data_IF_542518706461
#
_entry.id   IF_542518706461
#
_cell.length_a   1.000
_cell.length_b   1.000
_cell.length_c   1.000
_cell.angle_alpha   90.00
_cell.angle_beta   90.00
_cell.angle_gamma   90.00
#
_symmetry.space_group_name_H-M   'P 1'
#
loop_
_entity.id
_entity.type
_entity.pdbx_description
1 polymer ?
#
# COMPACT_ATOMS: atom_id res chain seq x y z
N UNK A 1 8.65 15.72 13.78
CA UNK A 1 9.73 15.64 13.04
C UNK A 1 10.83 14.61 13.20
N UNK A 2 10.63 13.72 14.20
CA UNK A 2 11.74 12.08 14.54
C UNK A 2 11.27 11.25 12.79
N UNK A 3 10.33 11.23 12.76
CA UNK A 3 10.37 10.21 11.65
C UNK A 3 11.37 10.87 10.46
N UNK A 4 11.04 11.84 10.27
CA UNK A 4 11.72 12.45 8.98
C UNK A 4 13.10 12.48 8.62
N UNK A 5 13.78 11.88 10.33
CA UNK A 5 15.05 12.30 10.19
C UNK A 5 15.61 10.57 9.94
N UNK A 6 14.72 9.96 10.88
CA UNK A 6 15.12 8.44 11.05
C UNK A 6 14.79 7.45 9.36
N UNK A 7 13.74 8.54 8.75
CA UNK A 7 13.51 7.60 7.40
C UNK A 7 14.49 8.00 6.23
N UNK A 8 15.36 9.04 6.56
CA UNK A 8 16.35 9.86 5.58
C UNK A 8 17.48 8.90 5.83
N UNK A 9 17.97 8.76 7.42
CA UNK A 9 18.82 7.69 7.48
C UNK A 9 18.59 6.16 6.82
N UNK A 10 17.76 5.89 7.11
CA UNK A 10 17.31 4.31 6.79
C UNK A 10 17.10 4.26 4.94
N UNK A 11 16.94 5.22 4.24
CA UNK A 11 17.30 5.55 2.70
C UNK A 11 18.62 6.12 2.31
N UNK A 12 19.44 6.10 3.18
CA UNK A 12 20.93 6.16 3.08
C UNK A 12 21.39 4.97 2.57
N UNK A 13 21.34 3.91 3.35
CA UNK A 13 21.45 2.75 2.75
C UNK A 13 20.94 1.88 1.45
N UNK A 14 20.02 2.61 1.30
CA UNK A 14 18.98 2.11 0.28
C UNK A 14 19.87 2.73 -1.41
N UNK A 15 19.75 1.82 -2.34
CA UNK A 15 19.89 1.96 -3.76
C UNK A 15 19.14 2.73 -4.80
N UNK A 16 18.16 3.64 -3.85
CA UNK A 16 17.52 4.39 -4.74
C UNK A 16 17.48 5.59 -4.17
N UNK A 17 16.99 6.48 -4.87
CA UNK A 17 16.86 8.34 -4.76
C UNK A 17 15.60 8.50 -4.89
N UNK A 18 14.44 8.25 -3.97
CA UNK A 18 12.90 8.26 -3.63
C UNK A 18 12.77 10.31 -4.79
N UNK A 19 11.62 9.99 -5.05
CA UNK A 19 11.34 10.99 -5.66
C UNK A 19 10.16 11.85 -4.04
N UNK A 20 10.57 13.49 -4.41
CA UNK A 20 9.57 14.14 -3.55
C UNK A 20 8.53 13.39 -2.75
N UNK A 21 7.24 13.01 -4.04
CA UNK A 21 6.10 12.96 -3.73
C UNK A 21 5.99 11.00 -3.62
N UNK A 22 7.01 10.09 -3.76
CA UNK A 22 6.91 8.81 -3.28
C UNK A 22 7.70 9.14 -1.68
N UNK A 23 7.86 9.63 -1.12
CA UNK A 23 8.48 10.16 0.00
C UNK A 23 7.12 10.55 0.89
N UNK A 24 6.42 11.78 0.35
CA UNK A 24 5.15 12.11 0.73
C UNK A 24 4.18 10.90 1.06
N UNK A 25 4.21 9.87 0.30
CA UNK A 25 2.88 8.94 0.10
C UNK A 25 3.84 7.95 1.57
N UNK A 26 4.68 7.37 1.31
CA UNK A 26 5.44 6.74 2.32
C UNK A 26 5.37 7.48 3.62
N UNK A 27 5.39 8.77 3.95
CA UNK A 27 5.13 8.89 5.20
C UNK A 27 3.60 9.21 5.69
N UNK A 28 3.21 9.63 4.52
CA UNK A 28 1.75 9.66 4.65
C UNK A 28 0.97 8.32 5.60
N UNK A 29 1.62 6.94 5.01
CA UNK A 29 0.88 5.81 5.35
C UNK A 29 1.58 5.45 6.77
N UNK A 30 3.06 5.76 6.90
CA UNK A 30 3.56 5.68 8.42
C UNK A 30 3.36 6.90 9.39
N UNK A 31 2.65 8.14 8.72
CA UNK A 31 1.76 8.76 9.92
C UNK A 31 0.52 8.80 10.37
N UNK A 32 0.39 7.42 9.90
CA UNK A 32 -0.99 7.53 10.28
C UNK A 32 -1.40 6.21 11.07
N UNK A 33 -0.71 6.15 12.46
CA UNK A 33 -0.50 4.38 13.02
C UNK A 33 -1.59 4.07 13.99
N UNK A 34 -2.45 5.20 13.75
CA UNK A 34 -3.82 4.68 14.37
C UNK A 34 -4.97 4.49 13.27
N UNK A 35 -4.70 4.30 11.81
CA UNK A 35 -5.28 3.83 11.09
C UNK A 35 -5.07 2.31 10.88
N UNK A 36 -5.76 1.45 10.98
CA UNK A 36 -5.48 0.00 10.25
C UNK A 36 -4.64 -0.19 8.85
N UNK A 37 -5.33 0.55 7.96
CA UNK A 37 -4.58 0.51 6.73
C UNK A 37 -4.71 2.40 5.53
N UNK A 38 -4.08 2.11 4.96
CA UNK A 38 -4.02 3.66 3.62
C UNK A 38 -4.16 2.77 2.27
N UNK A 39 -4.10 4.19 1.63
CA UNK A 39 -4.99 3.58 0.01
C UNK A 39 -3.64 4.75 -0.12
N UNK A 40 -3.05 4.22 -0.93
CA UNK A 40 -2.02 4.72 -2.08
C UNK A 40 -2.52 4.64 -3.63
N UNK A 41 -2.95 6.01 -3.97
CA UNK A 41 -3.45 5.70 -5.14
C UNK A 41 -2.94 6.67 -6.37
N UNK A 42 -1.15 6.57 -6.74
CA UNK A 42 -0.70 7.61 -7.08
C UNK A 42 -0.88 6.70 -8.50
N UNK A 43 -0.55 7.39 -10.16
CA UNK A 43 -1.07 6.96 -11.23
C UNK A 43 0.15 6.10 -11.58
N UNK A 44 -0.02 5.30 -12.20
CA UNK A 44 0.61 4.24 -13.11
C UNK A 44 2.29 4.76 -13.38
N UNK A 45 3.32 4.17 -13.52
CA UNK A 45 4.62 4.92 -13.36
C UNK A 45 5.11 5.84 -12.56
N UNK A 46 4.57 5.84 -11.05
CA UNK A 46 5.11 6.89 -10.36
C UNK A 46 5.45 6.56 -9.47
N UNK A 47 5.86 5.21 -9.29
CA UNK A 47 6.82 4.21 -8.42
C UNK A 47 5.77 3.75 -7.17
N UNK A 48 4.99 3.59 -7.36
CA UNK A 48 4.05 3.29 -6.35
C UNK A 48 5.20 1.66 -5.28
N UNK A 49 5.62 1.30 -6.06
CA UNK A 49 6.82 -0.10 -5.33
C UNK A 49 7.53 0.70 -4.58
N UNK A 50 8.55 1.84 -4.93
CA UNK A 50 9.43 2.48 -4.56
C UNK A 50 8.46 3.10 -2.98
N UNK A 51 7.44 3.59 -3.24
CA UNK A 51 6.48 3.89 -1.64
C UNK A 51 6.56 3.26 -1.02
N UNK A 52 6.07 1.93 -1.43
CA UNK A 52 5.84 0.50 -0.55
C UNK A 52 6.76 0.13 -0.33
N UNK A 53 7.85 0.16 -1.06
CA UNK A 53 9.24 -0.21 -0.63
C UNK A 53 9.90 1.06 0.81
N UNK A 54 9.80 1.87 0.43
CA UNK A 54 9.98 2.73 2.01
C UNK A 54 9.11 2.80 3.04
N UNK A 55 8.22 2.07 3.25
CA UNK A 55 7.30 2.03 4.01
C UNK A 55 7.69 0.45 4.52
N UNK A 56 8.28 -0.47 3.89
CA UNK A 56 8.32 -1.82 4.31
C UNK A 56 9.94 -1.66 4.77
N UNK A 57 10.82 -0.82 4.26
CA UNK A 57 12.24 -0.37 5.20
C UNK A 57 12.12 0.08 6.59
N UNK A 58 10.97 0.70 6.55
CA UNK A 58 10.44 1.07 8.01
C UNK A 58 10.58 0.41 8.94
N UNK A 59 9.52 -0.68 8.58
CA UNK A 59 8.96 -1.65 9.29
C UNK A 59 10.22 -2.71 9.85
N UNK A 60 11.17 -3.00 8.62
CA UNK A 60 12.16 -3.80 8.72
C UNK A 60 12.90 -3.46 9.95
N UNK A 61 13.61 -2.06 9.99
CA UNK A 61 14.22 -1.72 10.57
C UNK A 61 13.58 -1.90 11.89
N UNK A 62 12.43 -1.28 12.55
CA UNK A 62 12.03 -1.72 13.51
C UNK A 62 11.42 -2.65 13.81
N UNK A 63 12.61 -3.86 13.53
CA UNK A 63 12.04 -5.93 13.65
C UNK A 63 10.72 -5.86 13.27
N UNK A 64 9.84 -5.34 12.61
CA UNK A 64 8.42 -5.73 12.42
C UNK A 64 8.59 -6.62 10.98
N UNK A 65 8.73 -7.29 11.08
CA UNK A 65 8.80 -8.26 9.76
C UNK A 65 8.05 -9.33 9.24
N UNK A 66 7.57 -9.42 9.99
CA UNK A 66 6.18 -10.19 9.65
C UNK A 66 4.99 -9.75 8.51
N UNK A 67 6.03 -9.71 7.32
CA UNK A 67 5.24 -8.72 6.26
C UNK A 67 5.11 -9.80 5.24
N UNK A 68 3.87 -9.33 4.48
CA UNK A 68 3.27 -10.06 3.16
C UNK A 68 3.00 -9.40 2.64
N UNK A 69 3.56 -9.56 0.94
CA UNK A 69 3.04 -8.95 -0.02
C UNK A 69 2.29 -9.34 -0.99
N UNK A 70 0.83 -9.34 -1.23
CA UNK A 70 -0.38 -10.04 -2.14
C UNK A 70 0.20 -9.27 -3.21
N UNK A 71 0.38 -9.56 -4.58
CA UNK A 71 0.47 -8.90 -5.94
C UNK A 71 -0.13 -9.89 -7.14
N UNK A 72 -0.23 -9.11 -8.43
CA UNK A 72 -0.76 -10.14 -9.59
C UNK A 72 0.75 -11.22 -9.45
N UNK A 73 0.16 -12.22 -10.35
CA UNK A 73 1.30 -13.63 -9.94
C UNK A 73 2.38 -12.77 -11.46
N UNK A 74 2.24 -12.49 -12.15
CA UNK A 74 3.41 -12.19 -13.10
C UNK A 74 3.97 -10.80 -12.69
N UNK A 75 3.47 -10.19 -11.23
CA UNK A 75 4.57 -8.85 -10.49
C UNK A 75 5.17 -9.54 -9.69
N UNK A 76 5.66 -10.74 -9.21
CA UNK A 76 5.79 -11.57 -8.02
C UNK A 76 7.33 -11.02 -7.99
N UNK A 77 8.06 -12.17 -9.54
CA UNK A 77 9.39 -11.40 -9.45
C UNK A 77 10.26 -9.86 -9.36
N UNK A 78 9.42 -9.41 -10.06
CA UNK A 78 9.66 -7.79 -9.80
C UNK A 78 9.55 -7.53 -8.69
N UNK A 79 8.58 -7.42 -7.65
CA UNK A 79 8.72 -7.24 -6.24
C UNK A 79 9.47 -7.64 -5.57
N UNK A 80 10.07 -9.04 -5.69
CA UNK A 80 11.67 -9.47 -5.16
C UNK A 80 12.19 -8.73 -5.43
N UNK A 81 12.90 -8.62 -6.77
CA UNK A 81 14.24 -8.23 -7.52
C UNK A 81 13.79 -6.86 -6.78
N UNK A 82 12.88 -5.85 -6.81
CA UNK A 82 13.08 -4.29 -6.38
C UNK A 82 13.55 -4.77 -5.33
N UNK A 83 12.75 -5.15 -4.55
CA UNK A 83 13.31 -5.27 -2.99
C UNK A 83 14.55 -5.28 -2.88
N UNK A 84 15.11 -6.10 -3.45
CA UNK A 84 16.55 -7.00 -3.22
C UNK A 84 17.37 -5.33 -3.50
N UNK A 85 17.03 -5.11 -4.84
CA UNK A 85 18.52 -4.50 -5.79
C UNK A 85 18.08 -3.02 -5.31
N UNK A 86 16.94 -1.98 -4.85
CA UNK A 86 16.63 -1.46 -4.42
C UNK A 86 16.98 -0.94 -2.54
N UNK A 87 16.32 -1.97 -1.87
CA UNK A 87 16.15 -1.58 -0.58
C UNK A 87 17.29 -2.44 0.11
N UNK A 88 17.76 -3.30 -0.31
CA UNK A 88 18.59 -4.65 0.39
C UNK A 88 18.04 -5.72 1.06
N UNK A 89 15.50 -5.41 0.58
CA UNK A 89 15.67 -6.21 1.64
C UNK A 89 15.63 -7.91 0.69
N UNK A 90 15.52 -8.63 1.50
CA UNK A 90 15.11 -9.95 0.98
C UNK A 90 13.95 -10.29 0.98
N UNK A 91 13.66 -11.42 -0.22
CA UNK A 91 12.39 -11.62 0.28
C UNK A 91 11.88 -12.97 -1.14
N UNK A 92 10.92 -13.67 -0.44
CA UNK A 92 10.50 -15.50 -0.78
C UNK A 92 9.09 -14.93 -1.28
N UNK A 93 9.26 -15.62 -2.52
CA UNK A 93 7.97 -15.89 -2.90
C UNK A 93 7.60 -17.21 -2.84
N UNK A 94 5.91 -17.30 -1.70
CA UNK A 94 5.32 -18.50 -1.47
C UNK A 94 4.61 -19.17 -2.71
N UNK A 95 5.43 -20.71 -2.43
CA UNK A 95 4.92 -21.72 -3.35
C UNK A 95 3.97 -22.63 -2.54
N UNK A 96 3.71 -23.61 -3.23
CA UNK A 96 2.70 -25.04 -2.26
C UNK A 96 3.98 -25.94 -2.07
N UNK A 97 4.94 -25.82 -2.12
CA UNK A 97 5.92 -26.58 -1.58
C UNK A 97 6.96 -25.85 0.18
N UNK A 98 6.99 -24.73 -0.03
CA UNK A 98 7.43 -24.25 0.42
C UNK A 98 6.48 -23.78 1.97
N UNK A 99 5.35 -23.10 1.21
CA UNK A 99 5.10 -22.65 2.41
C UNK A 99 4.45 -22.68 4.30
N UNK A 100 4.04 -24.20 4.36
CA UNK A 100 4.17 -25.36 5.58
C UNK A 100 5.65 -24.85 6.40
N UNK A 101 6.88 -24.77 5.82
CA UNK A 101 7.80 -24.44 6.42
C UNK A 101 7.99 -22.78 6.83
N UNK A 102 7.54 -21.96 5.77
CA UNK A 102 7.83 -20.59 5.64
C UNK A 102 6.47 -19.94 6.70
N UNK A 103 5.46 -20.49 6.59
CA UNK A 103 4.26 -19.98 7.49
C UNK A 103 4.30 -20.66 9.31
N UNK A 104 5.19 -21.91 9.65
CA UNK A 104 4.69 -22.60 10.71
C UNK A 104 5.36 -21.80 11.84
N UNK A 105 4.44 -21.89 12.74
CA UNK A 105 4.48 -21.34 13.90
C UNK A 105 5.96 -21.56 14.79
N UNK A 106 6.23 -20.55 14.94
CA UNK A 106 7.94 -20.36 15.53
C UNK A 106 9.49 -20.04 14.44
N UNK A 107 8.38 -19.93 13.01
CA UNK A 107 9.25 -19.44 12.18
C UNK A 107 8.94 -17.65 12.52
N UNK A 108 8.65 -17.46 13.16
CA UNK A 108 8.40 -15.96 14.16
C UNK A 108 9.19 -14.81 13.65
N UNK A 109 10.35 -15.02 13.31
CA UNK A 109 11.13 -13.60 12.97
C UNK A 109 11.91 -13.86 11.51
N UNK A 110 10.93 -13.55 10.78
CA UNK A 110 11.32 -14.13 9.15
C UNK A 110 12.17 -12.83 9.11
N UNK A 111 13.44 -13.42 8.39
CA UNK A 111 14.66 -12.70 7.91
C UNK A 111 14.26 -12.09 6.19
N UNK A 112 13.12 -12.64 5.74
CA UNK A 112 12.82 -12.36 4.39
C UNK A 112 11.05 -11.63 4.70
N UNK A 113 10.82 -11.13 3.72
CA UNK A 113 9.64 -10.52 2.88
C UNK A 113 8.97 -11.90 2.27
N UNK A 114 7.73 -12.22 2.70
CA UNK A 114 6.94 -13.00 1.48
C UNK A 114 5.79 -12.61 0.98
N UNK A 115 6.12 -12.96 -0.15
CA UNK A 115 5.36 -12.58 -1.53
C UNK A 115 4.44 -13.45 -1.87
N UNK A 116 3.51 -13.05 -2.15
CA UNK A 116 2.35 -14.39 -3.02
C UNK A 116 1.22 -13.52 -3.91
N UNK A 117 0.77 -14.62 -5.25
CA UNK A 117 -0.02 -14.32 -5.72
C UNK A 117 -1.39 -14.17 -5.27
N UNK A 118 -2.46 -12.96 -5.54
CA UNK A 118 -3.94 -13.15 -5.33
C UNK A 118 -5.06 -14.80 -5.49
N UNK A 119 -4.39 -15.18 -6.63
CA UNK A 119 -4.78 -16.94 -6.66
C UNK A 119 -4.46 -17.82 -5.32
N UNK A 120 -2.82 -17.63 -4.87
CA UNK A 120 -1.79 -18.22 -4.00
C UNK A 120 -3.04 -18.32 -2.51
N UNK A 121 -2.83 -16.70 -2.36
CA UNK A 121 -3.87 -16.54 -1.04
C UNK A 121 -4.96 -16.97 -1.17
N UNK A 122 -5.96 -16.79 -2.18
CA UNK A 122 -7.12 -17.60 -2.06
C UNK A 122 -7.18 -19.35 -1.69
N UNK A 123 -6.16 -19.53 -2.20
CA UNK A 123 -5.98 -21.29 -2.17
C UNK A 123 -5.26 -21.61 -0.79
N UNK A 124 -4.59 -20.59 0.17
CA UNK A 124 -4.13 -21.21 0.80
C UNK A 124 -4.78 -19.76 2.18
N UNK A 125 -5.72 -19.50 2.17
CA UNK A 125 -6.60 -18.45 3.38
C UNK A 125 -5.75 -18.84 4.44
N UNK A 126 -6.44 -20.09 5.01
CA UNK A 126 -6.07 -20.00 6.82
C UNK A 126 -5.12 -19.81 6.48
N UNK A 127 -4.26 -20.58 6.08
CA UNK A 127 -2.25 -20.62 6.23
C UNK A 127 -2.07 -19.45 6.59
N UNK A 128 -2.64 -18.38 5.74
CA UNK A 128 -1.89 -16.97 5.57
C UNK A 128 -2.75 -15.89 6.82
N UNK A 129 -3.90 -16.62 7.25
CA UNK A 129 -4.66 -15.79 8.35
C UNK A 129 -4.09 -15.90 9.70
N UNK A 130 -3.32 -14.82 9.58
CA UNK A 130 -2.05 -14.54 10.96
C UNK A 130 -1.70 -13.11 11.15
N UNK A 131 -1.06 -12.60 12.40
CA UNK A 131 -1.19 -11.11 12.71
C UNK A 131 -0.05 -11.09 11.60
N UNK A 132 -0.09 -10.54 10.62
CA UNK A 132 1.04 -9.58 9.90
C UNK A 132 1.27 -8.07 10.65
N UNK A 133 2.81 -8.07 10.21
CA UNK A 133 2.94 -6.45 10.75
C UNK A 133 2.22 -5.46 10.11
N UNK A 134 2.79 -6.33 8.55
CA UNK A 134 2.45 -5.19 7.64
C UNK A 134 1.99 -6.30 6.24
N UNK A 135 0.86 -5.85 5.78
CA UNK A 135 0.34 -6.45 4.45
C UNK A 135 0.26 -5.32 3.43
N UNK A 136 1.34 -5.45 2.41
CA UNK A 136 0.64 -4.63 0.93
C UNK A 136 0.26 -5.44 0.32
N UNK A 137 -1.12 -5.01 -0.53
CA UNK A 137 -2.00 -5.42 -1.25
C UNK A 137 -1.53 -4.50 -3.05
N UNK A 138 -0.84 -4.98 -3.62
CA UNK A 138 -0.48 -4.13 -5.10
C UNK A 138 -1.60 -4.74 -5.81
N UNK A 139 -2.23 -3.67 -7.14
CA UNK A 139 -3.16 -4.01 -7.74
C UNK A 139 -4.31 -4.19 -6.91
N UNK A 140 -4.54 -3.00 -5.85
CA UNK A 140 -5.62 -3.47 -4.67
C UNK A 140 -7.09 -2.71 -5.01
N UNK A 141 -7.47 -2.37 -6.45
CA UNK A 141 -8.47 -2.24 -7.24
C UNK A 141 -9.14 -3.28 -7.59
N UNK A 142 -8.78 -4.87 -7.16
CA UNK A 142 -9.19 -6.05 -7.26
C UNK A 142 -9.98 -6.78 -5.87
N UNK A 143 -9.85 -5.58 -4.66
CA UNK A 143 -10.37 -5.92 -3.65
C UNK A 143 -11.62 -4.95 -3.55
N UNK A 144 -12.03 -3.94 -4.31
CA UNK A 144 -12.68 -3.13 -4.41
C UNK A 144 -14.62 -3.51 -4.17
N UNK A 145 -14.34 -5.03 -4.73
CA UNK A 145 -15.94 -5.88 -4.83
C UNK A 145 -16.17 -6.69 -4.15
N UNK A 146 -15.46 -6.72 -2.59
CA UNK A 146 -14.91 -8.46 -2.04
C UNK A 146 -16.34 -8.34 -1.23
N UNK A 147 -17.24 -7.21 -1.04
CA UNK A 147 -18.06 -7.48 0.13
C UNK A 147 -19.55 -7.75 -1.26
N UNK A 148 -19.15 -8.07 -2.45
CA UNK A 148 -20.20 -8.40 -2.93
C UNK A 148 -20.41 -9.92 -2.92
N UNK A 149 -19.61 -10.80 -2.27
CA UNK A 149 -19.57 -11.90 -2.38
C UNK A 149 -19.52 -12.95 -3.48
N UNK A 150 -19.41 -12.27 -5.21
CA UNK A 150 -19.34 -12.33 -6.29
C UNK A 150 -17.59 -12.82 -7.10
N UNK A 151 -16.71 -12.62 -5.59
CA UNK A 151 -15.50 -12.97 -6.02
C UNK A 151 -14.61 -13.57 -5.07
N UNK A 152 -14.32 -15.03 -4.67
CA UNK A 152 -14.02 -15.39 -3.54
C UNK A 152 -12.38 -15.18 -3.26
N UNK A 153 -11.70 -14.37 -4.53
CA UNK A 153 -10.43 -14.42 -4.30
C UNK A 153 -10.19 -12.91 -3.76
N UNK A 154 -11.11 -12.49 -3.98
CA UNK A 154 -11.09 -10.64 -3.17
C UNK A 154 -11.62 -10.85 -1.72
N UNK A 155 -12.65 -11.58 -1.60
CA UNK A 155 -12.94 -12.18 -0.02
C UNK A 155 -11.47 -12.55 0.65
N UNK A 156 -11.06 -14.08 0.46
CA UNK A 156 -10.13 -14.38 1.02
C UNK A 156 -8.84 -13.27 1.16
N UNK A 157 -8.88 -12.38 0.06
CA UNK A 157 -7.15 -11.55 0.09
C UNK A 157 -7.74 -10.40 0.98
N UNK A 158 -9.59 -10.14 1.04
CA UNK A 158 -9.74 -9.33 2.30
C UNK A 158 -9.90 -9.66 4.14
N UNK A 159 -10.03 -10.71 4.02
CA UNK A 159 -9.58 -11.60 5.24
C UNK A 159 -8.45 -11.27 5.71
N UNK A 160 -7.09 -11.87 5.28
CA UNK A 160 -6.33 -12.12 5.25
C UNK A 160 -5.66 -10.45 5.85
N UNK A 161 -5.87 -9.54 4.64
CA UNK A 161 -5.75 -7.93 4.74
C UNK A 161 -5.87 -7.58 5.65
N UNK A 162 -7.58 -7.24 5.98
CA UNK A 162 -8.25 -7.26 7.49
C UNK A 162 -7.55 -7.49 8.63
N UNK A 163 -7.28 -9.05 8.78
CA UNK A 163 -6.43 -9.36 9.71
C UNK A 163 -4.79 -8.44 10.33
N UNK A 164 -4.39 -7.77 9.38
CA UNK A 164 -2.88 -7.40 9.23
C UNK A 164 -3.31 -6.27 10.51
N UNK A 165 -2.23 -5.73 11.29
CA UNK A 165 -1.61 -4.87 12.03
C UNK A 165 -1.63 -3.33 11.47
N UNK A 166 -1.20 -3.50 10.17
CA UNK A 166 -1.57 -2.45 9.65
C UNK A 166 -1.59 -2.49 7.42
N UNK A 167 -2.14 -2.55 7.13
CA UNK A 167 -2.46 -1.95 5.37
C UNK A 167 -2.11 -0.97 4.69
N UNK A 168 -1.02 -1.23 3.58
CA UNK A 168 -1.15 -0.40 2.29
C UNK A 168 -1.69 -1.04 0.96
N UNK A 169 -2.75 -0.50 0.77
CA UNK A 169 -3.51 -0.98 -0.81
C UNK A 169 -2.94 0.19 -1.52
N UNK A 170 -2.40 -0.67 -2.63
CA UNK A 170 -1.68 0.28 -3.87
C UNK A 170 -2.45 -0.09 -4.98
N UNK A 171 -2.93 0.79 -5.64
CA UNK A 171 -3.71 1.13 -6.43
C UNK A 171 -3.84 2.82 -7.86
N UNK A 172 -3.56 2.01 -9.16
CA UNK A 172 -3.66 3.41 -9.88
C UNK A 172 -5.38 3.39 -10.27
N UNK A 173 -6.42 2.97 -10.11
CA UNK A 173 -7.48 3.54 -10.00
C UNK A 173 -8.72 2.74 -8.34
N UNK A 174 -8.51 3.90 -7.70
CA UNK A 174 -9.49 3.64 -6.84
C UNK A 174 -11.05 3.80 -6.78
N UNK A 175 -11.14 4.59 -7.64
CA UNK A 175 -12.60 4.84 -8.23
C UNK A 175 -12.58 4.41 -9.72
N UNK A 176 -13.19 3.69 -10.13
CA UNK A 176 -13.60 3.72 -11.71
C UNK A 176 -14.82 3.73 -12.24
N UNK A 177 -15.76 3.37 -11.86
CA UNK A 177 -17.49 3.24 -11.84
C UNK A 177 -18.07 3.48 -11.37
N UNK A 178 -18.53 3.54 -10.29
CA UNK A 178 -18.87 3.59 -8.94
C UNK A 178 -18.26 4.03 -7.24
N UNK A 179 -18.96 4.78 -6.83
CA UNK A 179 -18.56 5.48 -5.25
C UNK A 179 -18.78 4.32 -4.30
N UNK A 180 -19.50 3.17 -4.38
CA UNK A 180 -19.16 2.21 -3.64
C UNK A 180 -17.76 1.60 -3.66
N UNK A 181 -17.07 1.07 -4.82
CA UNK A 181 -15.89 0.83 -5.18
C UNK A 181 -14.74 1.41 -4.21
N UNK A 182 -14.95 2.71 -4.04
CA UNK A 182 -13.76 2.88 -2.81
C UNK A 182 -14.51 2.74 -1.55
N UNK A 183 -15.93 2.48 -0.85
CA UNK A 183 -16.04 1.99 0.37
C UNK A 183 -15.69 0.33 0.32
N UNK A 184 -15.43 -0.35 -0.84
CA UNK A 184 -14.95 -1.77 -0.74
C UNK A 184 -13.53 -1.30 -0.22
N UNK A 185 -12.94 -0.55 -1.09
CA UNK A 185 -11.15 -0.31 -0.70
C UNK A 185 -10.90 0.17 0.89
N UNK A 186 -12.02 0.89 0.82
CA UNK A 186 -11.45 1.18 2.93
C UNK A 186 -12.12 0.30 3.61
N UNK A 187 -13.16 -0.64 3.01
CA UNK A 187 -13.85 -1.60 4.45
C UNK A 187 -12.73 -3.10 4.78
N UNK A 188 -11.75 -3.25 3.37
CA UNK A 188 -10.87 -4.18 3.75
C UNK A 188 -9.89 -4.09 4.88
N UNK A 189 -9.55 -3.04 5.02
CA UNK A 189 -8.62 -2.51 6.29
C UNK A 189 -9.49 -2.10 7.25
N UNK A 190 -10.61 -1.25 6.99
CA UNK A 190 -11.50 -0.54 8.35
C UNK A 190 -13.07 -1.01 8.07
N UNK A 191 -13.66 -1.82 8.41
CA UNK A 191 -15.33 -2.48 8.35
C UNK A 191 -16.20 -0.99 8.35
N UNK A 192 -15.68 -0.34 9.61
CA UNK A 192 -16.14 0.36 10.73
C UNK A 192 -16.37 2.01 9.97
N UNK A 193 -15.65 1.87 8.86
CA UNK A 193 -15.10 3.65 8.80
C UNK A 193 -16.30 4.37 7.85
N UNK A 194 -16.97 3.44 7.18
CA UNK A 194 -18.13 4.37 6.37
C UNK A 194 -19.10 3.64 7.12
N UNK A 195 -19.37 3.08 8.18
CA UNK A 195 -20.30 2.56 9.05
C UNK A 195 -20.67 1.30 8.00
N UNK A 196 -21.70 1.10 7.64
CA UNK A 196 -22.34 0.41 6.61
C UNK A 196 -22.51 0.79 5.19
N UNK A 197 -22.85 -0.38 4.19
CA UNK A 197 -22.80 -0.29 2.95
C UNK A 197 -24.08 0.81 2.57
N UNK A 198 -25.41 0.51 3.46
CA UNK A 198 -26.34 1.08 3.36
C UNK A 198 -26.47 2.61 3.61
N UNK A 199 -25.44 2.72 4.99
CA UNK A 199 -25.28 3.99 5.21
C UNK A 199 -24.33 5.01 4.74
N UNK A 200 -23.78 4.27 3.93
CA UNK A 200 -22.53 5.11 2.82
C UNK A 200 -23.63 5.30 1.56
N UNK A 201 -24.34 4.78 1.18
CA UNK A 201 -25.39 4.68 0.00
C UNK A 201 -26.05 5.92 0.24
N UNK A 202 -26.34 6.15 1.28
CA UNK A 202 -27.75 7.24 2.05
C UNK A 202 -26.98 8.66 1.44
N UNK A 203 -25.78 8.09 2.32
CA UNK A 203 -25.17 9.77 2.66
C UNK A 203 -24.61 9.99 1.49
N UNK A 204 -23.67 9.49 1.03
CA UNK A 204 -22.53 9.67 -0.06
C UNK A 204 -23.28 9.48 -1.66
N UNK A 205 -23.74 8.14 -1.97
CA UNK A 205 -24.28 8.00 -3.40
C UNK A 205 -25.87 8.85 -3.90
N UNK A 206 -26.54 8.67 -2.81
CA UNK A 206 -27.77 9.51 -2.84
C UNK A 206 -27.99 11.09 -2.61
N UNK A 207 -27.13 11.39 -1.57
CA UNK A 207 -27.05 12.35 -0.74
C UNK A 207 -25.84 13.56 -0.81
N UNK A 208 -25.49 13.27 -2.43
CA UNK A 208 -23.57 13.92 -2.97
C UNK A 208 -24.37 15.14 -3.98
N UNK A 209 -25.46 15.21 -3.83
CA UNK A 209 -26.35 16.46 -4.13
C UNK A 209 -27.09 17.64 -3.28
N UNK A 210 -26.88 16.85 -1.73
CA UNK A 210 -26.94 17.52 -0.57
C UNK A 210 -25.88 17.89 -0.06
N UNK A 211 -24.69 18.29 -0.58
CA UNK A 211 -23.27 18.97 0.22
C UNK A 211 -22.55 17.82 1.04
N UNK A 212 -22.98 16.59 0.69
CA UNK A 212 -21.86 15.78 1.39
C UNK A 212 -20.53 15.32 0.83
N UNK A 213 -20.02 15.91 -0.11
CA UNK A 213 -19.37 15.65 -1.11
C UNK A 213 -18.07 15.89 -0.36
N UNK A 214 -17.87 17.13 -0.14
CA UNK A 214 -16.45 18.11 0.78
C UNK A 214 -16.23 16.56 2.06
N UNK A 215 -17.25 16.28 3.06
CA UNK A 215 -17.33 15.25 3.95
C UNK A 215 -16.60 14.21 3.57
N UNK A 216 -17.11 13.56 2.35
CA UNK A 216 -16.50 12.26 1.56
C UNK A 216 -15.04 12.73 1.31
N UNK A 217 -15.13 13.71 0.57
CA UNK A 217 -13.23 14.25 0.39
C UNK A 217 -12.63 14.35 1.48
N UNK A 218 -13.05 14.42 2.88
CA UNK A 218 -12.27 14.74 3.60
C UNK A 218 -11.90 13.56 4.29
N UNK A 219 -13.16 12.80 4.20
CA UNK A 219 -12.79 11.76 4.69
C UNK A 219 -11.89 10.59 4.30
N UNK A 220 -11.90 10.85 3.03
CA UNK A 220 -10.94 10.08 1.39
C UNK A 220 -9.65 10.31 2.16
N UNK A 221 -9.40 11.89 1.96
CA UNK A 221 -8.00 12.29 1.99
C UNK A 221 -7.25 11.92 3.57
N UNK A 222 -7.99 11.48 4.90
CA UNK A 222 -7.14 10.85 5.92
C UNK A 222 -6.94 9.44 6.25
N UNK A 223 -7.13 8.53 4.68
CA UNK A 223 -6.76 7.36 4.30
C UNK A 223 -6.39 6.58 2.85
N UNK A 224 -6.33 7.98 2.64
CA UNK A 224 -6.21 7.45 0.57
C UNK A 224 -5.37 9.14 0.75
N UNK A 225 -4.13 8.56 -0.35
CA UNK A 225 -3.01 9.79 -0.72
C UNK A 225 -3.06 9.51 -1.69
N UNK A 226 -2.93 10.11 -3.10
CA UNK A 226 -2.94 10.56 -4.59
C UNK A 226 -2.08 11.22 -4.99
N UNK A 227 -0.91 11.06 -5.93
CA UNK A 227 -0.44 12.33 -6.85
C UNK A 227 -0.78 11.62 -8.23
N UNK A 228 -0.66 12.70 -9.17
CA UNK A 228 -1.59 13.14 -10.40
C UNK A 228 0.30 13.49 -11.18
N UNK A 229 0.37 12.82 -12.30
CA UNK A 229 1.36 12.99 -13.18
C UNK A 229 1.80 14.43 -13.23
N UNK A 230 0.90 15.41 -13.35
CA UNK A 230 0.95 16.71 -13.78
C UNK A 230 1.43 17.22 -12.51
N UNK A 231 0.78 16.77 -11.09
CA UNK A 231 1.37 17.38 -9.59
C UNK A 231 2.95 16.79 -9.62
N UNK A 232 3.35 15.51 -9.44
CA UNK A 232 4.48 15.19 -9.35
C UNK A 232 6.10 16.22 -10.30
N UNK A 233 5.57 16.17 -11.64
CA UNK A 233 6.20 17.65 -12.64
C UNK A 233 6.61 18.66 -12.07
N UNK A 234 5.77 19.46 -11.11
CA UNK A 234 6.36 20.39 -10.63
C UNK A 234 6.84 19.85 -9.30
N UNK A 235 7.21 18.87 -8.94
CA UNK A 235 8.27 18.65 -7.96
C UNK A 235 9.69 18.65 -8.50
N UNK A 236 9.56 17.97 -10.32
CA UNK A 236 10.88 18.12 -11.03
C UNK A 236 11.54 19.31 -11.59
N UNK A 237 10.70 20.38 -11.55
CA UNK A 237 10.73 21.43 -12.06
C UNK A 237 11.17 22.66 -10.65
N UNK A 238 11.61 22.32 -9.51
CA UNK A 238 11.88 22.98 -8.37
C UNK A 238 13.50 22.26 -8.21
N UNK A 239 13.73 21.14 -9.09
CA UNK A 239 15.05 20.64 -8.91
C UNK A 239 16.22 21.20 -10.15
N UNK A 240 15.40 21.66 -11.26
CA UNK A 240 16.07 22.24 -12.16
C UNK A 240 17.11 23.03 -11.91
N UNK A 241 18.67 22.67 -11.45
CA UNK A 241 19.89 23.88 -10.91
C UNK A 241 19.19 24.53 -12.29
N UNK A 242 19.32 25.97 -11.93
CA UNK A 242 19.40 27.18 -13.05
C UNK A 242 21.25 27.37 -13.24
N UNK A 243 21.98 26.85 -13.97
CA UNK A 243 23.22 26.75 -14.34
C UNK A 243 23.44 28.69 -13.73
N UNK A 244 24.14 28.99 -12.60
CA UNK A 244 24.73 30.51 -12.44
C UNK A 244 25.56 30.46 -13.58
N UNK A 245 25.76 31.23 -14.78
CA UNK A 245 27.13 31.45 -15.29
C UNK A 245 27.75 32.44 -14.77
N UNK A 246 29.52 32.18 -13.84
CA UNK A 246 29.68 33.00 -13.43
C UNK A 246 30.79 34.04 -14.62
N UNK A 247 30.13 34.84 -15.33
CA UNK A 247 31.35 34.99 -16.14
C UNK A 247 32.38 36.14 -15.07
N UNK A 248 33.88 36.00 -15.59
CA UNK A 248 34.96 36.31 -14.92
C UNK A 248 35.38 37.28 -15.77
N UNK A 249 35.37 38.60 -15.43
CA UNK A 249 35.88 39.34 -15.93
C UNK A 249 37.36 39.61 -15.41
#
# INVERSE_FOLDING_TARGET
NDHVGKLAGLLFDAQVEPKPHQIDAALFALQTPFLPGVILADEVGLGKTIEAGIVITQYWAERKRNILIVTPSSLRQQWKQELYEKFLIPAIILDPKSKDALLAPGHGRQSEVLICSYEFAQRHEQSLLRGWDLVVADEAHRLRNHWTGKGKTAEAVSHIVGGAHKTVLLTATPLQNKLEELYGLVSVFDPSYFYSLDAFRERYVKGLDLGNGDDLAERVASVAKRTLRRDADKYIHFTKRMPLTVEFT
#
